data_IF_356330833105
#
_entry.id   IF_356330833105
#
_cell.length_a   1.000
_cell.length_b   1.000
_cell.length_c   1.000
_cell.angle_alpha   90.00
_cell.angle_beta   90.00
_cell.angle_gamma   90.00
#
_symmetry.space_group_name_H-M   'P 1'
#
loop_
_entity.id
_entity.type
_entity.pdbx_description
1 polymer ?
#
# COMPACT_ATOMS: atom_id res chain seq x y z
N UNK A 1 -8.24 -21.06 -22.67
CA UNK A 1 -7.24 -20.03 -23.73
C UNK A 1 -7.06 -18.95 -23.92
N UNK A 2 -7.90 -18.23 -22.52
CA UNK A 2 -7.83 -16.30 -22.76
C UNK A 2 -7.26 -16.15 -21.25
N UNK A 3 -5.98 -16.72 -20.46
CA UNK A 3 -6.18 -16.86 -19.02
C UNK A 3 -4.57 -16.27 -18.70
N UNK A 4 -3.99 -17.20 -19.96
CA UNK A 4 -2.46 -17.05 -20.19
C UNK A 4 -1.68 -15.40 -20.95
N UNK A 5 -2.01 -14.55 -21.05
CA UNK A 5 -1.71 -13.12 -21.34
C UNK A 5 -1.47 -12.20 -20.32
N UNK A 6 -1.78 -11.96 -19.04
CA UNK A 6 -2.39 -11.22 -17.81
C UNK A 6 -1.34 -11.22 -16.92
N UNK A 7 -0.61 -12.02 -16.93
CA UNK A 7 0.62 -11.78 -16.18
C UNK A 7 2.05 -10.97 -16.64
N UNK A 8 1.88 -10.06 -16.94
CA UNK A 8 3.09 -9.33 -17.22
C UNK A 8 3.45 -8.13 -16.22
N UNK A 9 4.17 -7.57 -16.05
CA UNK A 9 4.83 -6.68 -15.01
C UNK A 9 4.46 -6.48 -13.46
N UNK A 10 5.29 -7.61 -13.03
CA UNK A 10 5.16 -7.19 -11.23
C UNK A 10 6.67 -6.84 -11.50
N UNK A 11 6.81 -5.04 -11.83
CA UNK A 11 8.22 -5.43 -11.90
C UNK A 11 8.30 -4.71 -10.29
N UNK A 12 9.17 -5.33 -9.61
CA UNK A 12 9.47 -5.81 -8.43
C UNK A 12 9.96 -4.34 -7.59
N UNK A 13 9.07 -3.83 -6.43
CA UNK A 13 8.66 -2.63 -5.50
C UNK A 13 10.65 -2.70 -5.26
N UNK A 14 11.08 -1.98 -4.97
CA UNK A 14 12.78 -2.09 -4.18
C UNK A 14 11.91 -1.75 -2.59
N UNK A 15 12.24 -2.91 -2.33
CA UNK A 15 12.03 -2.83 -0.83
C UNK A 15 12.34 -1.14 -0.22
N UNK A 16 11.12 -0.87 0.35
CA UNK A 16 10.79 0.61 1.19
C UNK A 16 11.63 0.58 2.39
N UNK A 17 13.16 0.85 2.93
CA UNK A 17 13.69 0.69 3.23
C UNK A 17 13.10 1.84 4.28
N UNK A 18 12.17 2.38 5.26
CA UNK A 18 11.83 2.70 6.62
C UNK A 18 13.00 4.10 6.67
N UNK A 19 12.65 4.87 6.53
CA UNK A 19 13.24 6.34 7.10
C UNK A 19 13.34 6.80 7.95
N UNK A 20 13.13 6.25 9.01
CA UNK A 20 13.11 6.51 10.35
C UNK A 20 13.98 6.04 11.47
N UNK A 21 15.50 5.26 10.75
CA UNK A 21 16.45 5.28 11.98
C UNK A 21 17.72 5.43 12.26
N UNK A 22 17.94 6.82 12.07
CA UNK A 22 19.53 7.24 12.13
C UNK A 22 19.72 8.20 13.20
N UNK A 23 18.58 9.40 13.97
CA UNK A 23 19.03 10.17 14.78
C UNK A 23 18.84 9.36 15.94
N UNK A 24 20.02 9.20 16.71
CA UNK A 24 20.64 8.67 17.80
C UNK A 24 22.01 7.93 17.37
N UNK A 25 23.26 8.21 17.33
CA UNK A 25 24.28 8.34 18.09
C UNK A 25 25.60 9.24 17.61
N UNK A 26 26.12 9.99 18.76
CA UNK A 26 27.45 10.76 18.52
C UNK A 26 28.43 10.26 19.99
N UNK A 27 29.75 9.72 19.49
CA UNK A 27 30.82 9.53 20.00
C UNK A 27 31.84 8.91 19.66
N UNK A 28 31.88 8.40 18.12
CA UNK A 28 33.12 7.92 17.41
C UNK A 28 33.86 8.57 16.70
N UNK A 29 35.08 8.96 16.32
CA UNK A 29 35.68 9.58 15.39
C UNK A 29 35.45 8.66 13.89
N UNK A 30 34.42 8.43 12.93
CA UNK A 30 34.63 7.31 11.91
C UNK A 30 35.74 6.90 11.17
N UNK A 31 36.36 5.67 11.05
CA UNK A 31 37.23 5.48 9.86
C UNK A 31 37.32 6.43 8.68
N UNK A 32 37.43 6.90 7.68
CA UNK A 32 37.96 7.19 6.29
C UNK A 32 36.94 6.15 5.64
N UNK A 33 36.71 4.69 5.86
CA UNK A 33 35.96 3.96 5.10
C UNK A 33 34.64 3.78 5.51
N UNK A 34 34.00 4.23 6.46
CA UNK A 34 32.94 4.34 7.19
C UNK A 34 31.99 5.95 6.66
N UNK A 35 33.17 6.93 6.56
CA UNK A 35 32.79 8.27 6.05
C UNK A 35 32.25 7.75 4.33
N UNK A 36 33.23 7.17 3.43
CA UNK A 36 32.86 6.90 2.25
C UNK A 36 31.71 6.36 2.02
N UNK A 37 31.65 5.20 2.88
CA UNK A 37 30.43 4.16 2.87
C UNK A 37 28.92 5.02 3.01
N UNK A 38 28.84 5.81 4.43
CA UNK A 38 28.36 7.18 4.79
C UNK A 38 28.31 8.13 3.60
N UNK A 39 28.36 8.33 2.88
CA UNK A 39 28.82 8.95 1.57
C UNK A 39 27.73 8.58 0.88
N UNK A 40 28.24 7.36 0.38
CA UNK A 40 27.83 6.56 -0.54
C UNK A 40 26.10 6.46 -0.74
N UNK A 41 25.37 6.14 0.64
CA UNK A 41 24.19 5.87 1.03
C UNK A 41 23.65 7.15 1.21
N UNK A 42 24.58 8.13 1.62
CA UNK A 42 23.44 9.42 1.48
C UNK A 42 23.20 10.30 -0.06
N UNK A 43 24.22 10.16 -0.74
CA UNK A 43 23.89 10.59 -2.25
C UNK A 43 23.09 9.68 -2.97
N UNK A 44 22.28 8.40 -2.86
CA UNK A 44 21.67 7.21 -3.14
C UNK A 44 20.49 7.86 -2.44
N UNK A 45 20.11 8.21 -1.28
CA UNK A 45 19.30 8.53 -0.26
C UNK A 45 18.69 10.29 -1.10
N UNK A 46 19.94 11.28 -2.13
CA UNK A 46 19.21 12.56 -2.31
C UNK A 46 18.74 11.83 -3.31
N UNK A 47 19.42 11.29 -4.41
CA UNK A 47 19.07 10.76 -5.76
C UNK A 47 17.49 10.23 -5.70
N UNK A 48 16.89 9.63 -4.57
CA UNK A 48 15.95 8.57 -4.17
C UNK A 48 14.71 9.92 -3.93
N UNK A 49 15.06 10.77 -2.83
CA UNK A 49 14.70 11.77 -2.67
C UNK A 49 14.28 12.74 -3.77
N UNK A 50 15.13 12.88 -4.70
CA UNK A 50 14.56 14.30 -5.94
C UNK A 50 13.56 13.29 -7.10
N UNK A 51 13.51 11.50 -6.95
CA UNK A 51 12.32 11.29 -7.43
C UNK A 51 11.28 11.04 -6.94
N UNK A 52 11.47 11.37 -5.85
CA UNK A 52 9.85 11.22 -5.02
C UNK A 52 9.49 13.26 -4.85
N UNK A 53 10.29 13.83 -4.88
CA UNK A 53 10.22 15.66 -4.80
C UNK A 53 9.51 15.83 -6.04
N UNK A 54 9.82 14.98 -7.51
CA UNK A 54 9.26 15.13 -8.69
C UNK A 54 8.34 14.48 -9.24
N UNK A 55 7.47 14.01 -7.77
CA UNK A 55 5.96 12.93 -8.71
C UNK A 55 5.10 14.11 -8.12
N UNK A 56 4.59 14.14 -9.47
CA UNK A 56 2.86 14.91 -9.46
C UNK A 56 1.96 14.57 -8.72
N UNK A 57 1.76 15.43 -7.43
CA UNK A 57 0.37 15.11 -6.58
C UNK A 57 -0.60 15.82 -7.07
N UNK A 58 -1.63 14.92 -7.31
CA UNK A 58 -3.38 15.55 -7.10
C UNK A 58 -3.63 16.59 -6.00
N UNK A 59 -4.62 17.50 -5.88
CA UNK A 59 -4.96 18.75 -5.04
C UNK A 59 -5.86 17.33 -4.01
N UNK A 60 -5.52 17.38 -2.69
CA UNK A 60 -6.47 16.17 -1.86
C UNK A 60 -7.74 16.31 -1.96
N UNK A 61 -8.47 17.65 -2.28
CA UNK A 61 -9.67 18.07 -2.89
C UNK A 61 -9.89 16.74 -3.65
N UNK A 62 -9.35 16.71 -4.93
CA UNK A 62 -9.39 16.31 -5.98
C UNK A 62 -9.68 14.92 -5.73
N UNK A 63 -8.56 13.96 -4.89
CA UNK A 63 -8.12 12.66 -4.55
C UNK A 63 -9.38 12.80 -3.63
N UNK A 64 -10.03 13.41 -2.97
CA UNK A 64 -10.96 12.77 -1.70
C UNK A 64 -12.42 12.70 -2.83
N UNK A 65 -12.99 13.77 -3.60
CA UNK A 65 -13.94 13.85 -4.67
C UNK A 65 -14.10 12.17 -5.39
N UNK A 66 -12.70 11.92 -5.84
CA UNK A 66 -12.57 10.33 -6.80
C UNK A 66 -12.92 9.55 -5.93
N UNK A 67 -12.47 9.37 -4.61
CA UNK A 67 -12.35 8.14 -3.25
C UNK A 67 -13.86 8.01 -3.41
N UNK A 68 -14.71 9.25 -2.49
CA UNK A 68 -15.90 9.13 -2.58
C UNK A 68 -16.77 9.05 -3.77
N UNK A 69 -16.75 9.38 -5.13
CA UNK A 69 -17.28 8.78 -6.41
C UNK A 69 -17.53 7.16 -6.34
N UNK A 70 -15.85 7.19 -6.10
CA UNK A 70 -16.01 5.44 -6.30
C UNK A 70 -16.39 4.49 -5.09
N UNK A 71 -16.79 4.79 -3.87
CA UNK A 71 -17.15 4.31 -3.29
C UNK A 71 -18.65 4.28 -3.63
N UNK A 72 -19.27 5.65 -3.34
CA UNK A 72 -21.11 6.00 -4.32
C UNK A 72 -21.72 4.86 -5.10
N UNK A 73 -19.87 4.81 -6.15
CA UNK A 73 -20.49 4.37 -7.42
C UNK A 73 -21.22 2.27 -7.30
N UNK A 74 -19.89 2.07 -6.48
CA UNK A 74 -20.25 0.96 -5.98
C UNK A 74 -21.08 0.57 -4.40
N UNK A 75 -21.46 1.14 -3.81
CA UNK A 75 -22.27 1.23 -2.59
C UNK A 75 -23.52 0.65 -2.93
N UNK A 76 -24.10 -0.04 -3.82
CA UNK A 76 -25.44 -0.26 -4.11
C UNK A 76 -25.19 -1.68 -4.10
N UNK A 77 -23.74 -2.20 -4.66
CA UNK A 77 -23.21 -3.51 -4.42
C UNK A 77 -22.59 -4.24 -3.34
N UNK A 78 -22.64 -3.33 -2.21
CA UNK A 78 -22.01 -3.62 -1.26
C UNK A 78 -22.75 -4.75 -0.50
N UNK A 79 -22.81 -5.89 0.00
CA UNK A 79 -23.24 -6.51 0.52
C UNK A 79 -22.90 -6.25 2.02
N UNK A 80 -22.36 -5.94 2.66
CA UNK A 80 -21.87 -5.58 3.88
C UNK A 80 -22.15 -4.02 4.24
N UNK A 81 -22.66 -3.22 3.77
CA UNK A 81 -23.23 -2.29 3.71
C UNK A 81 -24.94 -2.12 3.68
N UNK A 82 -25.38 -2.47 2.59
CA UNK A 82 -26.82 -2.60 2.54
C UNK A 82 -27.64 -4.45 2.47
N UNK A 83 -26.68 -5.42 3.16
CA UNK A 83 -26.95 -6.82 3.54
C UNK A 83 -27.36 -7.47 2.39
N UNK A 84 -27.76 -8.83 2.71
CA UNK A 84 -27.64 -9.46 1.00
C UNK A 84 -29.29 -9.25 0.84
N UNK A 85 -29.51 -9.85 -0.44
CA UNK A 85 -30.49 -9.32 -1.23
C UNK A 85 -31.67 -10.61 -0.78
N UNK A 86 -30.85 -11.55 -0.42
CA UNK A 86 -31.38 -13.13 -0.60
C UNK A 86 -30.61 -13.41 0.99
N UNK A 87 -31.30 -14.18 1.94
CA UNK A 87 -30.67 -15.07 2.92
C UNK A 87 -29.72 -15.88 2.92
N UNK A 88 -30.14 -16.15 1.41
CA UNK A 88 -29.08 -17.66 0.95
C UNK A 88 -28.19 -17.31 0.12
N UNK A 89 -28.05 -15.78 -0.08
CA UNK A 89 -26.52 -15.69 -0.96
C UNK A 89 -25.53 -15.58 0.33
N UNK A 90 -25.69 -15.72 1.69
CA UNK A 90 -24.75 -15.27 2.48
C UNK A 90 -23.98 -16.74 2.56
N UNK A 91 -22.71 -16.30 2.40
CA UNK A 91 -22.38 -18.33 2.01
C UNK A 91 -21.78 -18.77 3.76
N UNK A 92 -22.03 -17.53 4.92
CA UNK A 92 -21.95 -17.64 6.29
C UNK A 92 -23.47 -17.87 7.10
N UNK A 93 -24.12 -18.09 6.13
CA UNK A 93 -25.68 -18.32 7.33
C UNK A 93 -26.12 -19.89 7.05
N UNK A 94 -26.13 -20.25 8.30
CA UNK A 94 -26.09 -21.28 8.51
C UNK A 94 -27.44 -22.03 8.24
N UNK A 95 -27.41 -23.30 7.57
CA UNK A 95 -28.60 -23.76 6.71
C UNK A 95 -29.56 -24.78 7.67
N UNK A 96 -29.44 -24.52 8.77
CA UNK A 96 -30.38 -25.20 9.78
C UNK A 96 -29.57 -25.31 10.77
N UNK A 97 -30.88 -25.28 11.73
CA UNK A 97 -30.62 -24.57 13.63
C UNK A 97 -30.02 -25.81 14.73
N UNK A 98 -29.31 -25.50 15.43
CA UNK A 98 -28.94 -26.68 16.22
C UNK A 98 -29.60 -27.83 16.59
N UNK A 99 -28.09 -28.57 16.40
CA UNK A 99 -27.92 -29.94 16.98
C UNK A 99 -27.55 -29.87 18.34
N UNK A 100 -28.94 -30.11 19.29
CA UNK A 100 -28.75 -30.32 20.78
C UNK A 100 -28.07 -31.35 20.92
N UNK A 101 -26.87 -31.70 20.91
CA UNK A 101 -25.87 -33.23 21.40
C UNK A 101 -26.42 -33.18 23.29
#
# INVERSE_FOLDING_TARGET
QRRSQQETQREGFPKQKSVLLSCAQHSVRPSLSKLADALAVQRCMVEQLRVEAGLNRLSVSQTVAELIKYCEDRSADDMLINGFTKQTENPFKEKGGCVAL
#
